data_IF_940835790102
#
_entry.id   IF_940835790102
#
_cell.length_a   1.000
_cell.length_b   1.000
_cell.length_c   1.000
_cell.angle_alpha   90.00
_cell.angle_beta   90.00
_cell.angle_gamma   90.00
#
_symmetry.space_group_name_H-M   'P 1'
#
loop_
_entity.id
_entity.type
_entity.pdbx_description
1 polymer ?
#
# COMPACT_ATOMS: atom_id res chain seq x y z
N UNK A 1 0.70 -24.87 -8.37
CA UNK A 1 1.95 -24.45 -7.36
C UNK A 1 2.83 -25.44 -8.63
N UNK A 2 3.51 -26.45 -8.29
CA UNK A 2 4.66 -27.42 -8.94
C UNK A 2 4.78 -27.09 -10.38
N UNK A 3 3.70 -27.82 -11.19
CA UNK A 3 3.68 -27.65 -12.59
C UNK A 3 3.49 -26.50 -13.13
N UNK A 4 3.08 -25.09 -12.30
CA UNK A 4 2.77 -23.42 -13.10
C UNK A 4 3.79 -23.33 -13.96
N UNK A 5 3.54 -23.57 -15.67
CA UNK A 5 4.71 -22.74 -16.73
C UNK A 5 4.92 -21.43 -16.49
N UNK A 6 6.52 -21.01 -16.50
CA UNK A 6 7.08 -19.89 -16.11
C UNK A 6 7.76 -19.40 -17.14
N UNK A 7 7.85 -18.48 -17.51
CA UNK A 7 8.98 -17.79 -19.04
C UNK A 7 10.73 -18.31 -17.89
N UNK A 8 11.25 -18.85 -18.97
CA UNK A 8 12.53 -19.28 -18.57
C UNK A 8 13.43 -17.85 -18.42
N UNK A 9 13.11 -16.86 -18.55
CA UNK A 9 13.82 -15.54 -18.44
C UNK A 9 13.43 -14.60 -17.15
N UNK A 10 12.93 -15.24 -16.30
CA UNK A 10 12.10 -14.57 -15.38
C UNK A 10 13.26 -14.02 -14.10
N UNK A 11 13.08 -12.47 -13.64
CA UNK A 11 14.26 -12.40 -12.83
C UNK A 11 13.76 -11.76 -11.65
N UNK A 12 14.22 -11.37 -10.34
CA UNK A 12 14.27 -11.23 -9.10
C UNK A 12 12.93 -10.31 -9.24
N UNK A 13 12.92 -9.32 -10.02
CA UNK A 13 11.71 -8.33 -10.21
C UNK A 13 10.21 -8.68 -9.79
N UNK A 14 9.90 -10.39 -10.64
CA UNK A 14 8.58 -10.96 -10.07
C UNK A 14 8.62 -11.49 -8.63
N UNK A 15 9.64 -11.63 -7.88
CA UNK A 15 9.01 -12.20 -6.70
C UNK A 15 8.69 -10.76 -5.86
N UNK A 16 8.49 -9.38 -6.17
CA UNK A 16 7.57 -8.47 -4.80
C UNK A 16 6.51 -8.85 -4.95
N UNK A 17 5.60 -9.90 -5.69
CA UNK A 17 4.16 -10.13 -5.60
C UNK A 17 4.20 -11.03 -4.80
N UNK A 18 5.14 -12.09 -4.65
CA UNK A 18 5.51 -13.22 -3.43
C UNK A 18 5.59 -12.48 -2.35
N UNK A 19 6.97 -11.91 -1.97
CA UNK A 19 6.86 -11.22 -0.81
C UNK A 19 6.33 -10.01 -0.24
N UNK A 20 5.02 -9.07 -1.20
CA UNK A 20 4.00 -8.54 -0.95
C UNK A 20 3.47 -9.21 -0.44
N UNK A 21 2.53 -10.71 -0.85
CA UNK A 21 1.61 -11.27 -0.01
C UNK A 21 1.99 -12.26 1.58
N UNK A 22 3.54 -12.48 1.53
CA UNK A 22 4.16 -12.93 2.79
C UNK A 22 3.93 -11.85 3.57
N UNK A 23 4.47 -10.62 3.64
CA UNK A 23 4.40 -9.48 4.34
C UNK A 23 2.83 -9.12 5.00
N UNK A 24 1.69 -9.30 4.18
CA UNK A 24 0.74 -8.77 4.30
C UNK A 24 -0.01 -9.84 5.17
N UNK A 25 0.41 -10.84 5.18
CA UNK A 25 -0.62 -12.18 5.88
C UNK A 25 0.21 -11.73 7.17
N UNK A 26 1.95 -11.35 7.42
CA UNK A 26 2.07 -10.83 8.49
C UNK A 26 1.61 -9.42 8.99
N UNK A 27 1.11 -9.00 8.58
CA UNK A 27 0.50 -7.83 8.85
C UNK A 27 -0.99 -8.02 9.42
N UNK A 28 -1.82 -8.97 8.78
CA UNK A 28 -2.58 -10.10 9.25
C UNK A 28 -3.02 -10.46 10.84
N UNK A 29 -0.88 -11.17 10.72
CA UNK A 29 -1.16 -11.74 12.23
C UNK A 29 -0.88 -10.78 13.47
N UNK A 30 -0.16 -10.09 12.69
CA UNK A 30 0.33 -9.62 14.05
C UNK A 30 -1.35 -8.22 14.56
N UNK A 31 -1.60 -7.95 13.20
CA UNK A 31 -2.86 -7.06 13.37
C UNK A 31 -4.20 -7.72 14.61
N UNK A 32 -4.05 -9.25 14.24
CA UNK A 32 -4.90 -9.61 15.08
C UNK A 32 -4.86 -10.10 16.54
N UNK A 33 -3.35 -9.84 16.81
CA UNK A 33 -2.50 -10.42 18.07
C UNK A 33 -2.81 -8.88 18.81
N UNK A 34 -2.53 -8.00 17.96
CA UNK A 34 -3.11 -6.63 18.87
C UNK A 34 -3.44 -6.22 18.85
N UNK A 35 -5.29 -6.32 18.25
CA UNK A 35 -6.33 -6.36 18.14
C UNK A 35 -7.17 -7.31 19.35
N UNK A 36 -7.20 -8.37 19.54
CA UNK A 36 -6.78 -9.11 20.77
C UNK A 36 -6.77 -8.15 22.37
N UNK A 37 -5.59 -7.08 22.32
CA UNK A 37 -5.31 -5.92 23.58
C UNK A 37 -5.43 -4.80 23.45
N UNK A 38 -5.47 -4.47 22.27
CA UNK A 38 -6.23 -2.64 22.19
C UNK A 38 -7.77 -2.76 22.31
N UNK A 39 -7.74 -1.04 22.86
CA UNK A 39 -9.11 -0.63 23.26
C UNK A 39 -9.72 0.50 22.25
N UNK A 40 -10.28 0.11 21.32
CA UNK A 40 -10.66 1.39 20.57
C UNK A 40 -11.69 2.38 21.34
N UNK A 41 -11.45 3.23 22.37
CA UNK A 41 -11.23 4.19 23.34
C UNK A 41 -10.66 5.39 23.34
N UNK A 42 -11.32 6.96 22.92
CA UNK A 42 -10.33 7.95 23.16
C UNK A 42 -9.49 8.24 24.32
N UNK A 43 -9.58 7.64 25.61
CA UNK A 43 -9.49 8.05 26.65
C UNK A 43 -8.81 6.62 26.82
N UNK A 44 -8.91 5.58 26.41
CA UNK A 44 -7.78 3.94 26.33
C UNK A 44 -6.85 3.70 25.40
N UNK A 45 -6.95 4.14 24.61
CA UNK A 45 -6.49 3.81 22.69
C UNK A 45 -5.25 4.24 22.98
N UNK A 46 -4.49 5.08 23.61
CA UNK A 46 -3.52 5.41 23.73
C UNK A 46 -2.42 4.52 24.64
N UNK A 47 -2.96 4.25 25.80
CA UNK A 47 -2.46 3.97 26.87
C UNK A 47 -2.77 1.98 26.76
N UNK A 48 -3.60 1.83 25.51
CA UNK A 48 -3.96 0.50 25.49
C UNK A 48 -2.43 0.15 24.77
N UNK A 49 -2.15 0.88 23.59
CA UNK A 49 -0.97 1.09 23.37
C UNK A 49 0.55 0.64 23.99
N UNK A 50 0.69 1.39 24.94
CA UNK A 50 1.71 1.66 25.88
C UNK A 50 1.76 0.44 26.88
N UNK A 51 0.42 -0.34 27.02
CA UNK A 51 0.53 -1.40 27.98
C UNK A 51 1.52 -2.63 26.65
N UNK A 52 0.85 -3.04 25.35
CA UNK A 52 0.67 -3.81 24.74
C UNK A 52 2.34 -3.34 24.55
N UNK A 53 3.03 -2.37 24.57
CA UNK A 53 4.38 -2.11 24.14
C UNK A 53 5.34 -2.75 25.81
N UNK A 54 4.74 -2.10 26.87
CA UNK A 54 5.59 -2.52 28.22
C UNK A 54 5.15 -3.33 28.85
N UNK A 55 4.03 -3.78 29.30
CA UNK A 55 3.61 -4.71 30.33
C UNK A 55 3.51 -6.10 29.65
N UNK A 56 2.96 -6.01 28.28
CA UNK A 56 2.66 -7.59 27.56
C UNK A 56 4.20 -8.48 27.20
N UNK A 57 4.67 -9.69 27.19
CA UNK A 57 5.35 -10.51 26.60
C UNK A 57 5.46 -10.17 25.34
N UNK A 58 6.89 -9.98 24.78
CA UNK A 58 6.71 -9.46 23.35
C UNK A 58 5.86 -8.52 22.60
N UNK A 59 5.31 -7.84 23.31
CA UNK A 59 4.16 -7.08 22.79
C UNK A 59 4.57 -5.69 22.10
N UNK A 60 5.87 -5.20 22.26
CA UNK A 60 6.55 -4.34 21.61
C UNK A 60 7.87 -5.36 20.25
N UNK A 61 7.67 -6.21 19.88
CA UNK A 61 7.84 -7.24 19.19
C UNK A 61 6.89 -7.17 17.84
N UNK A 62 5.72 -7.34 18.49
CA UNK A 62 4.40 -7.44 17.63
C UNK A 62 4.11 -5.81 17.24
N UNK A 63 3.87 -4.92 18.05
CA UNK A 63 3.63 -3.47 17.72
C UNK A 63 4.63 -3.08 16.90
N UNK A 64 5.80 -3.22 17.35
CA UNK A 64 7.07 -3.13 15.62
C UNK A 64 7.18 -3.77 14.55
N UNK A 65 6.92 -4.87 14.63
CA UNK A 65 6.20 -5.89 13.35
C UNK A 65 5.33 -5.05 12.03
N UNK A 66 4.13 -5.08 13.06
CA UNK A 66 3.51 -4.75 12.34
C UNK A 66 3.49 -2.70 11.81
N UNK A 67 3.80 -2.34 12.50
CA UNK A 67 4.39 -0.86 12.11
C UNK A 67 5.36 -1.08 10.74
N UNK A 68 6.37 -1.43 11.17
CA UNK A 68 7.48 -1.69 10.30
C UNK A 68 6.93 -2.67 8.79
N UNK A 69 6.11 -3.34 9.04
CA UNK A 69 5.24 -4.05 7.87
C UNK A 69 4.53 -3.34 7.52
N UNK A 70 3.84 -2.34 7.88
CA UNK A 70 3.11 -1.67 6.72
C UNK A 70 3.78 -0.95 5.60
N UNK A 71 5.33 -0.34 6.29
CA UNK A 71 6.09 0.45 5.72
C UNK A 71 6.52 -0.53 4.54
N UNK A 72 6.75 -2.18 4.84
CA UNK A 72 7.28 -2.45 4.05
C UNK A 72 6.15 -3.05 2.59
N UNK A 73 5.17 -3.45 2.98
CA UNK A 73 3.98 -3.28 2.44
C UNK A 73 3.93 -2.21 1.71
N UNK A 74 4.00 -1.12 1.41
CA UNK A 74 3.74 0.00 0.83
C UNK A 74 5.23 -0.24 -0.18
N UNK A 75 6.61 0.02 0.33
CA UNK A 75 7.80 -0.22 -0.63
C UNK A 75 7.94 -1.52 -2.01
N UNK A 76 6.84 -2.80 -1.04
CA UNK A 76 6.62 -3.53 -1.62
C UNK A 76 5.80 -2.98 -2.86
N UNK A 77 5.00 -2.71 -2.51
CA UNK A 77 3.50 -2.65 -3.53
C UNK A 77 4.02 -1.55 -4.70
N UNK A 78 4.83 -0.76 -4.43
CA UNK A 78 5.16 0.60 -5.56
C UNK A 78 6.24 -0.17 -6.12
N UNK A 79 7.07 -0.80 -5.69
CA UNK A 79 8.31 -1.60 -6.28
C UNK A 79 7.97 -3.04 -7.15
N UNK A 80 6.53 -3.33 -7.21
CA UNK A 80 5.23 -4.01 -7.49
C UNK A 80 4.62 -3.67 -9.03
N UNK A 81 4.00 -2.52 -8.33
CA UNK A 81 3.69 -1.46 -9.79
C UNK A 81 4.18 -1.31 -10.49
N UNK A 82 5.87 -0.40 -10.57
CA UNK A 82 6.72 -0.58 -11.33
C UNK A 82 7.18 -1.55 -12.09
N UNK A 83 7.58 -2.54 -11.58
CA UNK A 83 7.66 -3.61 -12.46
C UNK A 83 6.19 -3.95 -13.43
N UNK A 84 5.29 -3.88 -12.54
CA UNK A 84 4.07 -3.78 -13.51
C UNK A 84 3.93 -2.96 -14.86
N UNK A 85 4.01 -1.50 -14.62
CA UNK A 85 4.12 -0.69 -15.77
C UNK A 85 5.09 -0.82 -16.63
N UNK A 86 5.96 -1.27 -16.54
CA UNK A 86 7.52 -2.04 -17.23
C UNK A 86 6.71 -2.81 -18.27
N UNK A 87 6.59 -3.70 -17.42
CA UNK A 87 6.43 -5.15 -17.90
C UNK A 87 5.14 -6.04 -18.38
N UNK A 88 4.09 -5.60 -17.25
CA UNK A 88 2.59 -6.61 -17.60
C UNK A 88 1.38 -5.87 -18.08
N UNK A 89 1.20 -4.41 -17.28
CA UNK A 89 0.02 -4.16 -17.38
C UNK A 89 -0.68 -3.99 -18.49
N UNK A 90 -0.11 -4.11 -19.90
CA UNK A 90 -1.45 -4.08 -21.01
C UNK A 90 -1.11 -5.67 -21.25
N UNK A 91 -0.52 -6.63 -20.53
CA UNK A 91 -0.77 -8.27 -20.84
C UNK A 91 -1.61 -8.63 -19.89
N UNK A 92 -1.61 -8.13 -18.45
CA UNK A 92 -2.83 -8.93 -17.94
C UNK A 92 -3.33 -7.31 -17.23
N UNK A 93 -4.24 -7.28 -17.96
CA UNK A 93 -5.25 -6.27 -17.50
C UNK A 93 -5.93 -6.45 -16.21
N UNK A 94 -6.78 -7.58 -16.34
CA UNK A 94 -7.52 -7.55 -15.17
C UNK A 94 -6.59 -7.98 -14.19
N UNK A 95 -5.28 -8.41 -13.67
CA UNK A 95 -4.24 -8.51 -12.75
C UNK A 95 -4.37 -7.24 -12.46
N UNK A 96 -3.99 -6.23 -13.21
CA UNK A 96 -3.58 -5.20 -13.18
C UNK A 96 -4.38 -4.37 -12.27
N UNK A 97 -5.92 -4.10 -12.93
CA UNK A 97 -6.74 -3.99 -12.19
C UNK A 97 -7.37 -4.18 -10.87
N UNK A 98 -7.26 -5.72 -10.48
CA UNK A 98 -7.58 -5.73 -9.21
C UNK A 98 -6.51 -6.13 -8.51
N UNK A 99 -4.92 -5.72 -8.65
CA UNK A 99 -3.94 -5.11 -8.20
C UNK A 99 -3.97 -3.67 -7.85
N UNK A 100 -4.44 -2.56 -8.67
CA UNK A 100 -4.68 -1.04 -8.60
C UNK A 100 -5.90 -1.32 -7.33
N UNK A 101 -6.99 -2.09 -7.71
CA UNK A 101 -8.27 -2.03 -6.28
C UNK A 101 -7.51 -2.42 -4.66
N UNK A 102 -6.24 -3.42 -4.68
CA UNK A 102 -5.57 -3.72 -3.59
C UNK A 102 -4.73 -2.62 -3.09
N UNK A 103 -4.45 -2.05 -4.15
CA UNK A 103 -3.57 -0.61 -3.36
C UNK A 103 -4.48 0.26 -3.28
N UNK A 104 -5.28 0.69 -3.51
CA UNK A 104 -6.87 1.10 -2.72
C UNK A 104 -6.87 0.40 -1.29
N UNK A 105 -7.16 -0.36 -1.24
CA UNK A 105 -7.60 -1.16 -0.26
C UNK A 105 -6.34 -0.82 0.83
N UNK A 106 -5.10 -0.65 0.62
CA UNK A 106 -3.63 -0.86 1.55
C UNK A 106 -3.94 0.82 1.96
N UNK A 107 -4.00 1.63 0.86
CA UNK A 107 -4.00 3.55 1.18
C UNK A 107 -4.98 3.23 2.48
N UNK A 108 -6.41 3.22 2.03
CA UNK A 108 -7.50 3.23 3.19
C UNK A 108 -7.10 2.39 4.52
N UNK A 109 -6.64 1.09 4.75
CA UNK A 109 -6.47 0.42 5.75
C UNK A 109 -4.90 0.90 6.49
N UNK A 110 -4.27 1.41 5.72
CA UNK A 110 -2.91 2.10 6.72
C UNK A 110 -3.29 3.37 7.29
N UNK A 111 -4.02 3.91 6.45
CA UNK A 111 -4.24 5.51 6.98
C UNK A 111 -5.32 4.76 8.43
N UNK A 112 -6.38 4.03 8.45
CA UNK A 112 -7.30 4.21 9.49
C UNK A 112 -6.62 3.40 10.83
N UNK A 113 -5.94 2.81 10.17
CA UNK A 113 -4.29 1.95 10.93
C UNK A 113 -3.40 2.65 11.83
N UNK A 114 -3.33 3.84 11.02
CA UNK A 114 -2.35 4.98 11.43
C UNK A 114 -3.15 6.02 12.97
N UNK A 115 -4.38 5.70 12.59
CA UNK A 115 -4.52 6.83 13.87
C UNK A 115 -5.22 5.97 14.88
N UNK A 116 -5.27 4.62 14.75
CA UNK A 116 -5.81 3.96 16.01
C UNK A 116 -4.64 4.06 17.18
N UNK A 117 -3.15 3.99 17.20
CA UNK A 117 -2.41 4.59 18.26
C UNK A 117 -2.84 6.00 19.13
N UNK A 118 -3.91 7.41 18.79
CA UNK A 118 -4.07 8.02 19.14
C UNK A 118 -3.30 9.06 19.80
N UNK A 119 -2.32 8.79 19.48
CA UNK A 119 -1.10 9.86 19.62
C UNK A 119 -1.40 11.59 18.63
N UNK A 120 -0.16 12.41 18.81
CA UNK A 120 -0.57 13.49 17.72
C UNK A 120 -0.94 13.41 16.42
N UNK A 121 0.05 12.95 15.67
CA UNK A 121 0.09 12.59 14.60
C UNK A 121 -1.29 12.00 14.04
N UNK A 122 -1.59 10.62 14.45
CA UNK A 122 -2.88 9.73 14.90
C UNK A 122 -3.87 11.22 14.13
N UNK A 123 -4.35 11.95 15.42
CA UNK A 123 -5.41 12.60 15.66
C UNK A 123 -5.14 13.63 14.41
N UNK A 124 -4.27 14.35 14.57
CA UNK A 124 -4.00 15.69 13.64
C UNK A 124 -4.11 15.43 12.07
N UNK A 125 -3.51 14.42 11.91
CA UNK A 125 -3.24 13.33 10.47
C UNK A 125 -5.23 12.94 10.33
N UNK A 126 -6.03 12.60 11.01
CA UNK A 126 -6.98 12.46 10.76
C UNK A 126 -7.95 13.39 10.59
N UNK A 127 -7.71 14.53 11.28
CA UNK A 127 -8.93 16.12 11.43
C UNK A 127 -7.95 16.09 9.85
N UNK A 128 -7.03 16.25 9.50
CA UNK A 128 -6.85 16.83 8.02
C UNK A 128 -6.92 15.99 7.13
N UNK A 129 -6.85 14.79 7.11
CA UNK A 129 -7.20 14.35 5.61
C UNK A 129 -8.94 13.95 5.53
N UNK A 130 -9.36 13.67 6.84
CA UNK A 130 -10.93 13.81 6.54
C UNK A 130 -11.89 15.35 6.68
N UNK A 131 -10.99 16.16 6.79
CA UNK A 131 -11.94 17.44 6.45
C UNK A 131 -11.53 18.01 5.19
N UNK A 132 -10.45 16.82 4.12
CA UNK A 132 -10.31 17.12 2.57
C UNK A 132 -11.96 16.34 1.71
N UNK A 133 -12.37 15.96 2.58
CA UNK A 133 -14.25 15.73 2.00
C UNK A 133 -14.96 16.64 2.44
N UNK A 134 -14.66 18.02 3.06
CA UNK A 134 -15.46 18.75 3.35
C UNK A 134 -16.73 19.70 2.25
N UNK A 135 -15.74 19.37 1.37
CA UNK A 135 -16.61 19.90 0.26
C UNK A 135 -17.81 19.03 -0.30
N UNK A 136 -17.89 18.07 0.02
CA UNK A 136 -18.92 16.39 -0.47
C UNK A 136 -19.72 17.25 1.25
N UNK A 137 -20.96 17.37 0.71
CA UNK A 137 -22.09 17.46 1.95
C UNK A 137 -22.02 16.32 2.79
N UNK A 138 -22.40 16.59 3.82
CA UNK A 138 -22.56 15.48 5.35
C UNK A 138 -21.09 14.42 5.27
N UNK A 139 -20.36 14.46 4.06
CA UNK A 139 -19.72 13.24 4.33
C UNK A 139 -18.87 13.12 5.46
N UNK A 140 -17.94 14.37 5.81
CA UNK A 140 -17.16 14.40 7.32
C UNK A 140 -17.96 14.22 8.86
N UNK A 141 -19.92 14.31 8.62
CA UNK A 141 -20.24 13.82 9.50
C UNK A 141 -20.77 12.46 9.63
N UNK A 142 -20.72 11.95 8.54
CA UNK A 142 -20.75 10.06 8.41
C UNK A 142 -19.61 9.72 8.36
N UNK A 143 -18.41 10.29 8.01
CA UNK A 143 -17.26 9.24 8.41
C UNK A 143 -16.82 9.67 9.97
N UNK A 144 -16.72 10.40 10.34
CA UNK A 144 -16.85 10.93 11.71
C UNK A 144 -17.70 10.60 12.95
N UNK A 145 -18.97 10.21 12.31
CA UNK A 145 -19.96 10.27 13.30
C UNK A 145 -20.44 11.44 13.87
N UNK A 146 -19.91 12.27 13.87
CA UNK A 146 -19.90 13.99 14.47
C UNK A 146 -19.45 15.01 13.48
N UNK A 147 -19.03 16.18 14.06
CA UNK A 147 -18.64 17.40 13.76
C UNK A 147 -16.59 16.88 13.82
N UNK A 148 -16.15 16.31 14.36
CA UNK A 148 -14.99 16.40 14.28
C UNK A 148 -14.28 14.98 14.88
N UNK A 149 -13.38 14.54 14.33
CA UNK A 149 -12.63 13.43 14.72
C UNK A 149 -12.97 13.19 16.71
N UNK A 150 -13.35 12.23 16.76
CA UNK A 150 -13.73 11.88 18.23
C UNK A 150 -14.12 10.31 18.27
N UNK A 151 -15.00 10.05 19.20
CA UNK A 151 -14.55 8.46 19.65
C UNK A 151 -15.62 7.58 18.94
N UNK A 152 -16.87 8.39 18.59
CA UNK A 152 -17.45 7.29 17.23
C UNK A 152 -16.34 6.73 16.11
N UNK A 153 -15.25 7.99 16.03
CA UNK A 153 -14.43 7.76 14.47
C UNK A 153 -13.51 6.76 14.95
N UNK A 154 -12.75 7.05 15.99
CA UNK A 154 -11.76 5.64 16.74
C UNK A 154 -12.25 4.42 16.55
N UNK A 155 -13.71 3.87 17.04
CA UNK A 155 -14.48 2.45 17.26
C UNK A 155 -14.68 2.07 15.45
N UNK A 156 -14.98 3.11 14.89
CA UNK A 156 -15.32 3.06 13.33
C UNK A 156 -14.22 2.34 12.62
N UNK A 157 -12.92 3.37 13.08
CA UNK A 157 -11.79 3.24 12.02
C UNK A 157 -11.23 1.95 12.62
N UNK A 158 -11.38 1.35 13.31
CA UNK A 158 -10.82 0.06 14.14
C UNK A 158 -11.53 -0.77 13.45
N UNK A 159 -12.93 -1.28 13.36
CA UNK A 159 -13.79 -2.17 12.81
C UNK A 159 -13.23 -1.82 11.18
N UNK A 160 -13.08 -0.78 10.77
CA UNK A 160 -12.98 -0.97 9.04
C UNK A 160 -10.99 -1.75 9.01
N UNK A 161 -10.05 -0.84 9.92
CA UNK A 161 -8.88 -1.03 9.73
C UNK A 161 -8.75 -2.88 9.95
N UNK A 162 -9.38 -3.48 10.76
CA UNK A 162 -9.69 -5.00 11.33
C UNK A 162 -10.75 -5.82 9.90
N UNK A 163 -11.50 -5.28 9.25
CA UNK A 163 -11.88 -5.75 8.12
C UNK A 163 -11.67 -5.88 6.96
N UNK A 164 -10.90 -4.89 6.75
CA UNK A 164 -10.31 -4.68 5.48
C UNK A 164 -9.05 -5.25 4.71
N UNK A 165 -8.26 -5.98 5.98
CA UNK A 165 -7.19 -6.72 5.34
C UNK A 165 -7.55 -8.29 5.10
N UNK A 166 -8.82 -8.28 5.22
CA UNK A 166 -9.44 -9.98 5.06
C UNK A 166 -10.46 -9.89 3.73
N UNK A 167 -10.89 -8.67 3.47
CA UNK A 167 -11.37 -8.41 2.09
C UNK A 167 -10.26 -8.23 1.07
N UNK A 168 -9.06 -7.58 1.50
CA UNK A 168 -7.87 -7.90 0.54
C UNK A 168 -7.34 -8.94 0.26
N UNK A 169 -7.49 -10.12 1.11
CA UNK A 169 -7.06 -11.16 1.44
C UNK A 169 -7.83 -12.05 -0.01
N UNK A 170 -9.64 -11.95 0.05
CA UNK A 170 -10.15 -12.42 -0.77
C UNK A 170 -9.74 -11.64 -2.36
N UNK A 171 -9.39 -10.69 -2.13
CA UNK A 171 -9.03 -9.75 -3.82
C UNK A 171 -7.40 -10.48 -4.07
N UNK A 172 -6.71 -10.66 -3.07
CA UNK A 172 -5.60 -11.25 -3.44
C UNK A 172 -5.52 -12.65 -4.28
N UNK A 173 -6.19 -13.65 -3.90
CA UNK A 173 -6.54 -14.79 -4.65
C UNK A 173 -6.99 -14.55 -6.27
N UNK A 174 -8.15 -13.30 -6.31
CA UNK A 174 -9.09 -13.03 -7.21
C UNK A 174 -7.74 -12.84 -8.58
N UNK A 175 -7.03 -12.17 -7.75
CA UNK A 175 -5.48 -11.47 -8.37
C UNK A 175 -4.30 -12.34 -9.26
N UNK A 176 -3.92 -13.51 -8.38
CA UNK A 176 -3.36 -15.07 -8.57
C UNK A 176 -4.16 -15.59 -9.54
N UNK A 177 -5.51 -15.33 -9.59
CA UNK A 177 -6.26 -16.32 -10.02
C UNK A 177 -6.17 -15.84 -11.79
N UNK A 178 -5.82 -14.07 -11.81
CA UNK A 178 -6.17 -13.40 -13.17
C UNK A 178 -4.98 -13.32 -13.78
N UNK A 179 -4.06 -13.57 -12.53
CA UNK A 179 -2.79 -13.94 -13.14
C UNK A 179 -2.27 -15.62 -13.76
N UNK A 180 -2.83 -16.28 -13.45
CA UNK A 180 -2.96 -17.81 -13.56
C UNK A 180 -3.61 -18.10 -14.93
N UNK A 181 -4.82 -17.47 -15.07
CA UNK A 181 -5.28 -17.52 -16.48
C UNK A 181 -4.41 -17.15 -17.74
N UNK A 182 -3.67 -15.97 -17.53
CA UNK A 182 -2.91 -15.83 -18.85
C UNK A 182 -1.10 -16.36 -18.89
N UNK A 183 -1.02 -16.10 -17.57
CA UNK A 183 0.19 -16.90 -17.14
C UNK A 183 1.33 -15.38 -17.00
N UNK A 184 2.67 -15.64 -16.22
CA UNK A 184 3.14 -14.79 -16.01
C UNK A 184 4.08 -13.87 -17.03
N UNK A 185 4.53 -12.80 -16.91
CA UNK A 185 5.00 -12.30 -18.35
C UNK A 185 6.44 -12.46 -17.83
N UNK A 186 7.41 -11.52 -18.67
CA UNK A 186 8.63 -12.13 -18.87
C UNK A 186 9.47 -10.38 -19.03
N UNK A 187 11.02 -10.15 -19.13
CA UNK A 187 11.34 -9.17 -19.14
C UNK A 187 11.34 -8.91 -20.47
N UNK A 188 11.26 -9.30 -21.38
CA UNK A 188 11.14 -8.85 -22.71
C UNK A 188 9.93 -8.94 -22.93
N UNK A 189 8.62 -8.68 -22.69
CA UNK A 189 7.43 -7.82 -22.73
C UNK A 189 6.90 -8.96 -24.23
N UNK A 190 7.46 -9.90 -24.10
CA UNK A 190 6.07 -11.10 -24.99
C UNK A 190 5.88 -12.16 -24.33
N UNK A 191 4.95 -12.72 -25.17
CA UNK A 191 5.31 -14.15 -24.62
C UNK A 191 5.71 -15.35 -25.76
N UNK A 192 6.18 -16.62 -24.39
CA UNK A 192 7.18 -17.11 -24.97
C UNK A 192 7.31 -18.58 -24.48
N UNK A 193 6.93 -19.57 -25.68
CA UNK A 193 6.82 -21.30 -25.68
C UNK A 193 7.88 -21.26 -24.63
N UNK A 194 8.69 -21.03 -23.89
CA UNK A 194 10.53 -21.37 -23.54
C UNK A 194 9.26 -21.49 -22.06
N UNK A 195 9.37 -22.30 -21.36
CA UNK A 195 8.70 -22.28 -20.22
C UNK A 195 9.07 -23.40 -19.23
N UNK A 196 9.59 -22.91 -17.75
CA UNK A 196 9.83 -24.02 -17.31
C UNK A 196 8.95 -24.47 -15.83
N UNK A 197 8.60 -25.58 -15.37
CA UNK A 197 7.88 -25.67 -14.02
C UNK A 197 8.50 -24.30 -13.28
N UNK A 198 7.54 -23.87 -11.86
CA UNK A 198 7.42 -23.16 -10.87
C UNK A 198 8.50 -23.83 -9.96
N UNK A 199 7.88 -25.25 -9.47
CA UNK A 199 9.21 -25.46 -8.39
C UNK A 199 10.21 -26.76 -9.64
N UNK A 200 11.60 -26.33 -9.23
CA UNK A 200 11.88 -25.89 -7.98
C UNK A 200 12.72 -24.75 -8.15
N UNK A 201 12.70 -23.85 -9.88
CA UNK A 201 13.17 -23.10 -10.09
C UNK A 201 12.54 -21.86 -9.27
N UNK A 202 11.76 -21.56 -9.77
CA UNK A 202 11.00 -20.23 -9.13
C UNK A 202 11.13 -20.04 -7.66
N UNK A 203 10.51 -21.18 -7.52
CA UNK A 203 10.51 -21.35 -5.45
C UNK A 203 11.90 -21.44 -5.20
N UNK A 204 12.85 -21.42 -5.54
CA UNK A 204 14.65 -21.23 -5.09
C UNK A 204 14.22 -19.92 -5.20
N UNK A 205 13.81 -18.78 -6.53
CA UNK A 205 14.14 -17.61 -6.02
C UNK A 205 13.84 -16.87 -5.25
N UNK A 206 12.11 -17.43 -4.79
CA UNK A 206 11.62 -17.22 -4.01
C UNK A 206 12.11 -17.25 -2.35
N UNK A 207 12.57 -18.52 -2.41
CA UNK A 207 13.30 -18.52 -1.00
C UNK A 207 14.18 -17.64 -0.42
N UNK A 208 15.08 -17.55 -1.96
CA UNK A 208 16.03 -16.28 -1.89
C UNK A 208 15.67 -15.30 -1.21
N UNK A 209 14.25 -14.73 -1.84
CA UNK A 209 14.05 -13.29 -1.69
C UNK A 209 13.36 -13.27 -0.16
N UNK A 210 12.71 -14.31 0.01
CA UNK A 210 12.29 -13.89 1.82
C UNK A 210 13.23 -14.47 2.77
N UNK A 211 14.25 -14.69 2.14
CA UNK A 211 15.77 -15.12 2.82
C UNK A 211 16.31 -13.31 3.17
N UNK A 212 16.11 -12.45 2.48
CA UNK A 212 16.31 -11.44 2.06
C UNK A 212 15.60 -10.41 2.92
N UNK A 213 14.68 -10.27 2.39
CA UNK A 213 13.34 -9.27 3.39
C UNK A 213 13.41 -9.59 4.77
N UNK A 214 13.42 -10.90 4.75
CA UNK A 214 13.01 -11.26 6.27
C UNK A 214 13.81 -10.42 7.59
N UNK A 215 15.23 -10.68 7.07
CA UNK A 215 16.24 -10.24 7.77
C UNK A 215 16.63 -8.96 7.54
N UNK A 216 16.17 -8.04 6.49
CA UNK A 216 15.73 -6.39 6.69
C UNK A 216 14.66 -5.98 7.35
N UNK A 217 13.31 -7.11 7.40
CA UNK A 217 12.43 -6.69 7.87
C UNK A 217 12.31 -6.38 9.89
N UNK A 218 13.29 -7.94 10.19
CA UNK A 218 13.71 -8.44 11.44
C UNK A 218 14.45 -7.00 12.39
N UNK A 219 15.34 -7.07 11.10
CA UNK A 219 16.44 -5.65 11.50
C UNK A 219 16.12 -4.38 11.87
N UNK A 220 15.09 -3.77 10.98
CA UNK A 220 14.38 -2.57 10.84
C UNK A 220 13.18 -2.54 12.55
N UNK A 221 12.55 -4.38 12.31
CA UNK A 221 11.17 -4.32 14.06
C UNK A 221 12.55 -3.97 14.84
N UNK A 222 13.11 -5.03 14.89
CA UNK A 222 13.74 -5.01 16.12
C UNK A 222 14.86 -3.48 16.83
N UNK A 223 15.61 -3.18 15.94
CA UNK A 223 16.30 -2.13 16.17
C UNK A 223 16.21 -0.76 15.55
N UNK A 224 15.25 -0.76 14.53
CA UNK A 224 14.96 0.92 13.89
C UNK A 224 15.84 1.77 13.52
N UNK A 225 16.83 0.91 12.67
CA UNK A 225 17.88 1.34 12.15
C UNK A 225 17.14 2.51 10.99
N UNK A 226 16.01 2.94 10.53
CA UNK A 226 16.16 3.91 9.99
C UNK A 226 14.67 4.54 10.72
N UNK A 227 14.45 5.72 11.07
CA UNK A 227 13.25 6.34 11.59
C UNK A 227 11.96 6.72 10.64
N UNK A 228 11.31 5.35 10.42
CA UNK A 228 9.83 4.99 9.30
C UNK A 228 9.18 6.06 10.03
N UNK A 229 8.60 6.60 11.40
CA UNK A 229 7.69 6.59 11.70
C UNK A 229 7.83 8.08 12.52
N UNK A 230 7.08 9.09 12.48
CA UNK A 230 6.94 10.27 13.35
C UNK A 230 6.85 10.46 14.31
N UNK A 231 8.04 10.83 15.15
CA UNK A 231 8.14 11.03 17.30
C UNK A 231 7.22 11.66 17.30
N UNK A 232 6.58 12.70 17.26
CA UNK A 232 5.26 13.60 17.33
C UNK A 232 4.19 12.50 17.65
N UNK A 233 4.00 11.15 16.97
CA UNK A 233 2.86 10.22 17.44
C UNK A 233 2.99 9.28 18.51
N UNK A 234 4.27 9.51 19.34
CA UNK A 234 4.78 8.58 20.68
C UNK A 234 4.05 9.98 21.05
N UNK A 235 3.62 11.27 21.40
CA UNK A 235 3.41 12.34 22.12
C UNK A 235 1.50 11.45 22.27
N UNK A 236 0.93 11.87 23.46
CA UNK A 236 -0.37 11.89 23.55
C UNK A 236 -1.34 13.00 23.07
N UNK A 237 -2.09 12.71 22.02
CA UNK A 237 -2.59 13.36 21.67
C UNK A 237 -3.44 14.93 22.61
N UNK A 238 -3.16 16.05 22.24
CA UNK A 238 -3.84 17.32 22.97
C UNK A 238 -4.49 18.45 21.35
N UNK A 239 -5.66 18.13 21.94
CA UNK A 239 -6.69 18.51 20.89
C UNK A 239 -6.68 20.24 20.69
N UNK A 240 -6.03 20.73 21.67
CA UNK A 240 -5.95 22.45 21.45
C UNK A 240 -4.38 22.62 21.42
N UNK A 241 -3.98 21.50 20.69
CA UNK A 241 -2.65 21.94 20.16
C UNK A 241 -1.59 21.32 18.97
N UNK A 242 -1.52 21.80 17.87
CA UNK A 242 -1.39 21.47 16.64
C UNK A 242 0.16 21.33 16.50
N UNK A 243 0.71 20.35 16.24
CA UNK A 243 2.00 20.30 15.95
C UNK A 243 2.39 21.22 14.72
N UNK A 244 3.27 21.67 14.92
CA UNK A 244 4.35 22.01 14.21
C UNK A 244 4.21 22.15 12.64
N UNK A 245 4.61 20.45 11.97
CA UNK A 245 4.40 20.15 11.29
C UNK A 245 3.75 19.00 11.01
N UNK A 246 2.02 19.00 10.38
CA UNK A 246 1.36 17.90 10.35
C UNK A 246 1.49 16.87 9.04
N UNK A 247 2.25 15.63 8.67
CA UNK A 247 2.32 15.41 7.72
C UNK A 247 2.19 13.67 7.56
N UNK A 248 1.56 13.07 6.58
CA UNK A 248 1.78 12.14 6.53
C UNK A 248 2.53 10.98 6.76
N UNK A 249 2.73 9.52 6.71
CA UNK A 249 3.66 8.32 6.84
C UNK A 249 4.12 8.94 5.37
N UNK A 250 5.21 8.52 5.49
CA UNK A 250 6.28 8.25 3.78
C UNK A 250 5.29 8.12 2.78
N UNK A 251 5.20 6.52 3.05
CA UNK A 251 4.00 6.14 1.44
C UNK A 251 3.31 7.09 1.00
N UNK A 252 2.68 8.14 2.02
CA UNK A 252 1.98 9.22 1.39
C UNK A 252 2.24 10.57 1.17
N UNK A 253 3.62 10.48 1.07
CA UNK A 253 4.11 12.30 0.73
C UNK A 253 3.96 12.80 -0.55
N UNK A 254 3.61 11.54 -1.83
CA UNK A 254 3.84 11.59 -2.89
C UNK A 254 1.83 12.57 -3.48
N UNK A 255 1.02 11.84 -2.41
CA UNK A 255 -0.15 12.44 -2.44
C UNK A 255 0.15 13.57 -1.85
N UNK A 256 0.30 13.58 -0.77
CA UNK A 256 0.08 14.74 -0.02
C UNK A 256 0.66 16.29 -0.63
N UNK A 257 2.01 16.45 -0.97
CA UNK A 257 2.85 17.11 -2.40
C UNK A 257 1.92 17.48 -3.46
N UNK A 258 1.17 16.74 -4.16
CA UNK A 258 0.35 17.16 -5.00
C UNK A 258 -0.92 17.57 -4.20
N UNK A 259 -1.45 17.72 -3.26
CA UNK A 259 -2.52 18.02 -2.49
C UNK A 259 -2.24 19.53 -2.68
N UNK A 260 -0.88 19.98 -1.76
CA UNK A 260 -0.34 20.98 -1.31
C UNK A 260 0.27 22.07 -2.72
N UNK A 261 0.46 21.28 -3.58
CA UNK A 261 0.86 22.33 -4.99
C UNK A 261 -0.48 23.15 -5.65
N UNK A 262 -1.29 22.63 -5.31
CA UNK A 262 -2.82 23.09 -5.87
C UNK A 262 -3.09 23.99 -4.58
N UNK A 263 -3.54 25.58 -4.73
CA UNK A 263 -3.97 26.71 -3.77
C UNK A 263 -5.72 26.63 -3.55
N UNK A 264 -6.04 25.45 -3.58
CA UNK A 264 -7.70 24.96 -3.62
C UNK A 264 -7.56 23.53 -2.88
N UNK A 265 -8.52 23.09 -1.52
CA UNK A 265 -8.74 22.01 -1.24
C UNK A 265 -9.65 21.03 -2.13
N UNK A 266 -10.33 21.47 -2.65
CA UNK A 266 -11.51 20.45 -3.34
C UNK A 266 -10.20 20.13 -4.97
N UNK A 267 -9.81 21.10 -4.74
CA UNK A 267 -9.13 20.37 -6.65
C UNK A 267 -8.01 19.97 -6.10
N UNK A 268 -7.25 20.28 -5.11
CA UNK A 268 -6.13 19.13 -5.16
C UNK A 268 -6.27 17.73 -4.68
N UNK A 269 -7.68 17.59 -4.00
CA UNK A 269 -8.48 16.33 -3.59
C UNK A 269 -8.94 15.60 -5.10
N UNK A 270 -9.39 16.30 -6.33
CA UNK A 270 -9.77 16.00 -7.24
C UNK A 270 -8.15 15.40 -8.01
N UNK A 271 -7.19 16.78 -8.51
CA UNK A 271 -6.42 16.11 -8.80
C UNK A 271 -5.67 14.69 -8.08
N UNK A 272 -5.27 14.48 -6.82
CA UNK A 272 -5.37 13.24 -6.14
C UNK A 272 -5.93 12.10 -6.40
N UNK A 273 -6.91 12.34 -6.63
CA UNK A 273 -8.16 10.52 -7.24
C UNK A 273 -7.76 10.55 -8.75
N UNK A 274 -7.37 11.73 -9.42
CA UNK A 274 -7.30 12.02 -10.77
C UNK A 274 -6.09 11.18 -10.74
N UNK A 275 -4.99 11.56 -10.46
CA UNK A 275 -3.46 10.80 -10.44
C UNK A 275 -3.51 9.32 -10.00
N UNK A 276 -4.70 8.55 -9.51
CA UNK A 276 -5.09 7.44 -8.99
C UNK A 276 -5.73 6.80 -10.10
N UNK A 277 -6.85 7.34 -10.12
CA UNK A 277 -7.39 7.27 -11.53
C UNK A 277 -6.89 6.68 -13.03
N UNK A 278 -5.69 7.50 -13.71
CA UNK A 278 -4.75 6.95 -14.23
C UNK A 278 -4.33 6.04 -14.54
N UNK A 279 -3.74 5.17 -13.48
CA UNK A 279 -3.35 3.70 -13.31
C UNK A 279 -4.12 2.72 -14.02
N UNK A 280 -5.83 3.11 -13.49
CA UNK A 280 -7.00 2.20 -14.31
C UNK A 280 -6.95 2.63 -15.95
N UNK A 281 -6.76 3.78 -15.90
CA UNK A 281 -6.70 4.11 -17.78
C UNK A 281 -5.97 3.94 -18.48
N UNK A 282 -4.58 3.27 -17.80
CA UNK A 282 -3.47 2.69 -18.58
C UNK A 282 -4.13 1.40 -18.88
N UNK A 283 -4.46 0.77 -18.04
CA UNK A 283 -5.21 -0.42 -18.89
C UNK A 283 -6.08 -0.74 -19.76
N UNK A 284 -6.78 0.33 -20.08
CA UNK A 284 -8.08 0.33 -21.19
C UNK A 284 -6.95 0.86 -22.58
N UNK A 285 -6.27 1.68 -22.25
CA UNK A 285 -5.61 1.97 -23.69
C UNK A 285 -5.53 0.79 -24.72
N UNK A 286 -5.65 -0.19 -24.25
CA UNK A 286 -5.68 -1.42 -25.59
C UNK A 286 -6.73 -1.03 -26.39
N UNK A 287 -8.19 -0.76 -26.08
CA UNK A 287 -9.50 -0.35 -27.23
C UNK A 287 -9.33 0.92 -27.46
N UNK A 288 -8.27 1.79 -27.25
CA UNK A 288 -8.04 3.29 -28.25
C UNK A 288 -7.30 2.85 -29.32
N UNK A 289 -7.54 2.33 -31.00
CA UNK A 289 -7.30 2.14 -31.87
C UNK A 289 -6.25 1.77 -31.99
N UNK A 290 -6.05 1.12 -33.62
CA UNK A 290 -5.03 0.43 -34.20
C UNK A 290 -3.73 1.36 -34.43
N UNK A 291 -3.52 2.10 -34.15
CA UNK A 291 -2.62 3.20 -34.43
C UNK A 291 -2.00 3.39 -33.94
N UNK A 292 -2.29 3.37 -31.70
CA UNK A 292 -1.27 3.29 -31.20
C UNK A 292 -0.76 2.14 -30.98
N UNK A 293 -1.76 0.83 -31.33
CA UNK A 293 -0.70 -0.83 -31.51
C UNK A 293 0.18 -0.48 -32.56
N UNK A 294 0.10 0.43 -33.55
CA UNK A 294 0.83 0.14 -35.00
C UNK A 294 2.18 0.51 -34.66
N UNK A 295 2.41 1.69 -33.80
CA UNK A 295 3.21 2.24 -33.31
C UNK A 295 4.16 1.73 -31.95
N UNK A 296 3.24 0.73 -31.51
CA UNK A 296 3.93 -0.41 -30.37
C UNK A 296 4.26 -1.48 -30.86
N UNK A 297 3.98 -1.97 -31.93
CA UNK A 297 4.44 -3.02 -32.92
C UNK A 297 5.62 -3.30 -33.34
N UNK A 298 6.06 -1.92 -33.85
CA UNK A 298 7.17 -1.11 -34.62
C UNK A 298 8.28 -0.35 -33.98
N UNK A 299 7.87 0.14 -32.52
CA UNK A 299 8.79 0.60 -31.60
C UNK A 299 9.51 -0.03 -30.62
N UNK A 300 10.91 -0.74 -31.25
CA UNK A 300 12.08 -1.25 -30.32
C UNK A 300 12.21 0.08 -29.50
N UNK A 301 12.19 0.35 -28.73
CA UNK A 301 13.02 1.00 -27.59
C UNK A 301 12.22 2.57 -27.26
N UNK A 302 11.13 2.65 -27.32
CA UNK A 302 11.07 4.39 -26.89
C UNK A 302 9.73 4.09 -25.95
N UNK A 303 9.49 3.40 -25.13
CA UNK A 303 8.90 3.65 -23.78
C UNK A 303 9.10 3.64 -22.95
N UNK A 304 10.27 4.31 -22.86
CA UNK A 304 11.21 4.89 -22.01
C UNK A 304 10.57 6.78 -21.49
N UNK A 305 10.11 7.29 -22.92
CA UNK A 305 9.86 8.52 -22.25
C UNK A 305 8.96 8.74 -21.84
N UNK A 306 7.55 8.21 -21.94
CA UNK A 306 6.27 8.39 -20.96
C UNK A 306 6.14 7.59 -19.55
N UNK A 307 7.05 6.64 -19.65
CA UNK A 307 6.83 5.67 -18.43
C UNK A 307 8.21 6.59 -17.62
N UNK A 308 9.09 7.21 -18.57
CA UNK A 308 10.11 7.96 -17.46
C UNK A 308 9.42 9.32 -16.96
N UNK A 309 8.91 9.84 -17.72
CA UNK A 309 7.97 10.74 -16.84
C UNK A 309 6.84 10.40 -16.03
N UNK A 310 6.44 9.82 -16.22
CA UNK A 310 5.30 9.13 -14.95
C UNK A 310 5.95 8.54 -13.96
N UNK A 311 7.63 7.41 -14.38
CA UNK A 311 8.14 7.35 -13.26
C UNK A 311 8.73 8.80 -12.52
N UNK A 312 9.26 9.69 -12.92
CA UNK A 312 10.22 10.76 -12.81
C UNK A 312 8.66 11.99 -12.04
N UNK A 313 7.81 12.00 -12.44
CA UNK A 313 6.96 12.39 -11.63
C UNK A 313 6.06 11.49 -10.23
N UNK A 314 6.23 10.13 -10.67
CA UNK A 314 6.01 9.64 -9.36
C UNK A 314 7.28 9.57 -8.05
N UNK A 315 8.16 10.10 -8.73
CA UNK A 315 9.56 9.85 -8.19
C UNK A 315 10.22 11.16 -7.39
N UNK A 316 9.69 12.23 -8.52
CA UNK A 316 9.70 13.97 -7.99
C UNK A 316 8.75 14.19 -6.78
N UNK A 317 7.46 13.09 -6.80
CA UNK A 317 6.52 13.14 -5.42
C UNK A 317 6.56 12.38 -4.41
N UNK A 318 8.02 11.30 -4.37
CA UNK A 318 8.47 10.75 -3.08
C UNK A 318 9.34 11.47 -2.52
#
# INVERSE_FOLDING_TARGET
LINYPCPLNINFLWNYGFLLGIIFFVQIITGVFLASRYTPDVTYAYYSIQHILRELWSGWAFRYMHATGASLVFLLTYLHILRGLNYSYMFLPLSWISGLILFMIFIVTAFVGYVLPWGQMSYWGATVITNLLSSIPVAVIWICGGYTVSDPTIKRFFVLHFILPFIGLCIVFIHIFFLHLHGSTNPLGYDTALKIPFYPNLLSLDVKGFNNVIILFLIQSLFGIIPLSHPDNAIIVNTYVTPSQIVPEWYFLPFYAMLKTVPSKPAGLVIVLLSLQLLFLLAEQRSLTTIIQFKMIFGARDYSVPIIWFMCAFYALL
#
